data_IF_658973056980
#
_entry.id   IF_658973056980
#
_cell.length_a   1.000
_cell.length_b   1.000
_cell.length_c   1.000
_cell.angle_alpha   90.00
_cell.angle_beta   90.00
_cell.angle_gamma   90.00
#
_symmetry.space_group_name_H-M   'P 1'
#
loop_
_entity.id
_entity.type
_entity.pdbx_description
1 polymer ?
#
# COMPACT_ATOMS: atom_id res chain seq x y z
N UNK A 1 -96.93 -29.06 0.01
CA UNK A 1 -95.37 -27.88 0.58
C UNK A 1 -95.43 -26.70 -0.27
N UNK A 2 -95.29 -26.99 -1.94
CA UNK A 2 -95.42 -25.96 -2.88
C UNK A 2 -95.91 -24.90 -2.97
N UNK A 3 -97.35 -25.11 -3.14
CA UNK A 3 -98.58 -24.12 -2.62
C UNK A 3 -98.12 -22.73 -1.44
N UNK A 4 -97.86 -23.55 -0.16
CA UNK A 4 -97.57 -22.91 0.92
C UNK A 4 -95.90 -21.69 0.36
N UNK A 5 -95.13 -21.97 -0.26
CA UNK A 5 -93.94 -21.49 -0.66
C UNK A 5 -94.21 -20.26 -1.46
N UNK A 6 -95.49 -20.57 -2.58
CA UNK A 6 -95.67 -19.48 -3.33
C UNK A 6 -96.37 -18.25 -2.84
N UNK A 7 -97.34 -18.54 -1.86
CA UNK A 7 -98.20 -17.86 -1.35
C UNK A 7 -97.49 -17.03 0.03
N UNK A 8 -96.03 -17.21 0.42
CA UNK A 8 -95.32 -16.27 1.08
C UNK A 8 -94.29 -15.79 0.15
N UNK A 9 -93.99 -16.41 -0.99
CA UNK A 9 -93.20 -15.66 -2.03
C UNK A 9 -94.25 -14.57 -2.73
N UNK A 10 -95.48 -14.33 -2.59
CA UNK A 10 -96.06 -13.42 -3.78
C UNK A 10 -96.71 -12.35 -2.13
N UNK A 11 -96.69 -12.31 -0.90
CA UNK A 11 -97.21 -11.86 0.05
C UNK A 11 -96.37 -10.55 0.18
N UNK A 12 -97.15 -9.36 0.47
CA UNK A 12 -96.56 -7.90 0.30
C UNK A 12 -95.56 -7.76 1.46
N UNK A 13 -95.80 -8.67 2.59
CA UNK A 13 -95.60 -8.39 4.10
C UNK A 13 -94.24 -9.63 4.06
N UNK A 14 -93.88 -10.14 3.40
CA UNK A 14 -92.62 -11.03 3.39
C UNK A 14 -91.85 -10.08 2.43
N UNK A 15 -92.07 -9.76 1.41
CA UNK A 15 -91.17 -8.24 0.42
C UNK A 15 -91.04 -7.65 1.50
N UNK A 16 -91.83 -6.88 2.17
CA UNK A 16 -91.27 -6.10 3.45
C UNK A 16 -90.76 -5.95 4.30
N UNK A 17 -90.63 -7.67 5.09
CA UNK A 17 -89.25 -7.63 6.13
C UNK A 17 -88.39 -8.08 5.44
N UNK A 18 -88.14 -8.72 4.01
CA UNK A 18 -86.79 -8.81 3.04
C UNK A 18 -86.51 -7.38 2.87
N UNK A 19 -87.15 -6.55 2.84
CA UNK A 19 -86.41 -4.98 2.31
C UNK A 19 -85.73 -4.68 3.88
N UNK A 20 -86.39 -4.81 4.88
CA UNK A 20 -86.14 -3.97 5.94
C UNK A 20 -85.00 -4.83 6.60
N UNK A 21 -84.73 -6.27 6.59
CA UNK A 21 -83.47 -7.00 6.49
C UNK A 21 -82.50 -6.49 5.84
N UNK A 22 -82.38 -6.33 4.48
CA UNK A 22 -81.73 -5.64 3.63
C UNK A 22 -81.15 -4.86 3.89
N UNK A 23 -82.05 -3.51 4.21
CA UNK A 23 -82.01 -2.33 4.25
C UNK A 23 -81.20 -2.25 5.89
N UNK A 24 -81.15 -2.70 7.11
CA UNK A 24 -80.68 -2.93 8.55
C UNK A 24 -79.29 -3.61 7.93
N UNK A 25 -79.19 -4.44 6.98
CA UNK A 25 -77.68 -5.31 6.47
C UNK A 25 -76.64 -4.00 6.09
N UNK A 26 -77.50 -3.52 4.98
CA UNK A 26 -76.94 -2.21 4.53
C UNK A 26 -76.74 -1.04 5.20
N UNK A 27 -77.29 -0.59 6.16
CA UNK A 27 -76.80 0.15 7.30
C UNK A 27 -75.75 -0.30 8.54
N UNK A 28 -75.76 -1.43 8.65
CA UNK A 28 -74.64 -1.91 9.67
C UNK A 28 -73.44 -2.06 8.90
N UNK A 29 -73.57 -2.20 7.37
CA UNK A 29 -72.11 -2.43 6.76
C UNK A 29 -71.58 -0.84 6.69
N UNK A 30 -72.83 0.21 6.38
CA UNK A 30 -72.41 1.26 6.06
C UNK A 30 -71.97 2.47 7.65
N UNK A 31 -72.50 1.54 8.96
CA UNK A 31 -72.38 1.97 10.15
C UNK A 31 -70.56 1.10 10.53
N UNK A 32 -70.45 0.03 10.11
CA UNK A 32 -69.34 -0.75 10.38
C UNK A 32 -68.24 0.09 9.21
N UNK A 33 -68.12 0.63 7.73
CA UNK A 33 -67.27 1.24 7.77
C UNK A 33 -67.16 2.76 7.73
N UNK A 34 -68.46 3.20 7.73
CA UNK A 34 -67.68 4.87 7.96
C UNK A 34 -67.73 5.14 9.57
N UNK A 35 -67.99 4.47 10.50
CA UNK A 35 -68.13 4.59 12.14
C UNK A 35 -66.74 3.53 12.74
N UNK A 36 -67.40 2.74 12.69
CA UNK A 36 -66.19 1.43 13.37
C UNK A 36 -64.92 1.18 12.68
N UNK A 37 -64.98 1.31 10.90
CA UNK A 37 -63.94 1.17 10.62
C UNK A 37 -62.71 2.21 11.00
N UNK A 38 -63.05 3.57 10.78
CA UNK A 38 -62.16 4.67 11.19
C UNK A 38 -61.30 5.08 12.72
N UNK A 39 -62.36 4.75 13.58
CA UNK A 39 -62.16 4.64 14.82
C UNK A 39 -61.07 3.42 15.25
N UNK A 40 -61.42 2.28 14.51
CA UNK A 40 -60.56 1.02 14.83
C UNK A 40 -58.98 1.42 14.25
N UNK A 41 -58.92 1.90 12.89
CA UNK A 41 -57.50 1.98 12.03
C UNK A 41 -56.99 3.24 12.22
N UNK A 42 -57.55 4.37 12.66
CA UNK A 42 -57.00 5.65 13.16
C UNK A 42 -56.07 6.12 11.60
N UNK A 43 -56.77 6.20 10.88
CA UNK A 43 -56.45 6.32 9.22
C UNK A 43 -55.61 7.59 9.01
N UNK A 44 -56.04 8.34 9.98
CA UNK A 44 -55.62 10.10 9.81
C UNK A 44 -54.14 10.42 10.50
N UNK A 45 -53.52 9.90 11.39
CA UNK A 45 -52.52 10.07 12.13
C UNK A 45 -51.10 9.46 10.84
N UNK A 46 -50.46 9.97 10.35
CA UNK A 46 -49.66 10.04 9.44
C UNK A 46 -48.44 11.13 9.96
N UNK A 47 -47.14 10.13 10.41
CA UNK A 47 -46.39 10.83 10.54
C UNK A 47 -45.42 11.25 9.32
N UNK A 48 -44.81 12.24 8.73
CA UNK A 48 -43.63 12.56 8.03
C UNK A 48 -42.50 12.21 8.68
N UNK A 49 -41.63 11.25 7.50
CA UNK A 49 -40.15 10.64 8.15
C UNK A 49 -39.13 12.10 7.67
N UNK A 50 -38.67 12.77 8.71
CA UNK A 50 -37.57 13.07 8.90
C UNK A 50 -36.19 13.08 7.73
N UNK A 51 -35.72 13.65 7.03
CA UNK A 51 -34.17 13.39 6.25
C UNK A 51 -33.22 13.07 7.24
N UNK A 52 -32.50 11.91 7.68
CA UNK A 52 -31.79 11.85 8.33
C UNK A 52 -30.33 11.54 7.44
N UNK A 53 -30.42 11.23 6.34
CA UNK A 53 -29.54 11.03 5.37
C UNK A 53 -28.11 12.02 5.92
N UNK A 54 -26.76 11.90 6.00
CA UNK A 54 -25.53 12.68 6.51
C UNK A 54 -25.60 13.11 7.62
N UNK A 55 -26.45 12.40 8.08
CA UNK A 55 -26.38 12.91 10.15
C UNK A 55 -25.47 12.10 10.68
N UNK A 56 -24.84 11.55 11.86
CA UNK A 56 -24.52 10.85 12.60
C UNK A 56 -25.37 9.91 12.93
N UNK A 57 -25.66 8.79 13.43
CA UNK A 57 -26.54 7.75 13.98
C UNK A 57 -26.95 8.18 15.70
N UNK A 58 -26.25 9.15 16.24
CA UNK A 58 -26.80 9.65 17.61
C UNK A 58 -27.91 11.11 17.42
N UNK A 59 -27.68 11.81 16.20
CA UNK A 59 -28.61 12.76 15.94
C UNK A 59 -29.77 12.39 15.17
N UNK A 60 -29.34 11.09 14.09
CA UNK A 60 -30.75 10.79 13.41
C UNK A 60 -31.95 9.94 14.42
N UNK A 61 -31.21 9.54 15.67
CA UNK A 61 -31.85 8.48 16.87
C UNK A 61 -32.91 9.57 17.56
N UNK A 62 -31.90 10.73 17.87
CA UNK A 62 -32.75 12.03 18.60
C UNK A 62 -33.80 12.79 17.54
N UNK A 63 -33.69 13.00 16.33
CA UNK A 63 -34.26 13.12 15.17
C UNK A 63 -35.69 12.42 15.10
N UNK A 64 -35.26 11.48 15.06
CA UNK A 64 -36.41 10.05 14.49
C UNK A 64 -37.55 9.93 15.88
N UNK A 65 -36.98 9.84 17.28
CA UNK A 65 -37.34 9.80 18.41
C UNK A 65 -38.42 11.16 18.39
N UNK A 66 -38.29 12.15 18.26
CA UNK A 66 -38.56 13.44 18.59
C UNK A 66 -40.13 13.61 17.26
N UNK A 67 -39.72 12.85 15.92
CA UNK A 67 -40.99 12.51 15.17
C UNK A 67 -41.75 11.87 15.55
N UNK A 68 -41.30 10.70 16.81
CA UNK A 68 -42.43 9.07 17.37
C UNK A 68 -42.00 8.49 16.50
N UNK A 69 -40.62 8.25 15.87
CA UNK A 69 -40.30 7.43 14.61
C UNK A 69 -39.60 6.12 15.71
N UNK A 70 -39.05 5.13 15.11
CA UNK A 70 -37.89 3.89 15.86
C UNK A 70 -37.35 3.99 15.06
N UNK A 71 -35.64 3.76 14.63
CA UNK A 71 -34.88 2.89 13.80
C UNK A 71 -34.41 1.76 14.33
N UNK A 72 -34.02 1.23 12.42
CA UNK A 72 -33.11 -0.14 12.92
C UNK A 72 -32.23 -0.53 11.87
N UNK A 73 -30.78 -0.55 12.14
CA UNK A 73 -30.06 -0.54 10.83
C UNK A 73 -30.02 -1.60 9.95
N UNK A 74 -30.10 -1.61 9.47
CA UNK A 74 -30.56 -2.99 8.20
C UNK A 74 -28.95 -3.26 7.52
N UNK A 75 -28.35 -2.60 6.91
CA UNK A 75 -27.18 -2.75 6.71
C UNK A 75 -26.02 -2.07 6.83
N UNK A 76 -24.66 -2.18 7.04
CA UNK A 76 -23.57 -0.98 7.07
C UNK A 76 -22.64 -1.38 5.50
N UNK A 77 -22.68 -0.41 5.13
CA UNK A 77 -21.81 -0.51 4.07
C UNK A 77 -19.95 0.65 3.84
N UNK A 78 -19.46 0.51 3.37
CA UNK A 78 -18.54 1.51 3.71
C UNK A 78 -18.41 2.36 2.29
N UNK A 79 -18.63 3.91 2.15
CA UNK A 79 -18.15 4.63 1.77
C UNK A 79 -17.12 6.05 2.15
N UNK A 80 -16.09 6.14 1.64
CA UNK A 80 -15.31 6.92 2.08
C UNK A 80 -14.94 8.56 1.59
N UNK A 81 -16.92 8.81 1.12
CA UNK A 81 -17.34 9.87 1.21
C UNK A 81 -17.53 10.74 2.51
N UNK A 82 -18.24 9.74 3.29
CA UNK A 82 -18.40 10.01 4.78
C UNK A 82 -17.86 9.79 5.77
N UNK A 83 -17.53 10.12 7.41
CA UNK A 83 -17.40 9.59 8.92
C UNK A 83 -18.20 8.21 8.59
N UNK A 84 -17.46 7.41 9.40
CA UNK A 84 -17.84 6.48 10.52
C UNK A 84 -19.26 6.67 11.04
N UNK A 85 -19.96 5.51 11.07
CA UNK A 85 -21.44 5.93 11.71
C UNK A 85 -22.82 7.07 11.44
N UNK A 86 -22.01 7.91 9.89
CA UNK A 86 -23.36 8.35 9.35
C UNK A 86 -24.08 7.29 8.82
N UNK A 87 -25.22 8.04 8.81
CA UNK A 87 -26.34 7.27 7.90
C UNK A 87 -26.15 8.00 6.16
N UNK A 88 -26.39 6.99 5.24
CA UNK A 88 -25.70 6.66 4.00
C UNK A 88 -27.11 7.07 3.47
N UNK A 89 -27.96 5.85 3.56
CA UNK A 89 -29.49 5.86 3.09
C UNK A 89 -30.68 5.11 4.17
N UNK A 90 -31.51 5.65 4.05
CA UNK A 90 -33.17 5.25 4.81
C UNK A 90 -34.29 4.90 3.92
N UNK A 91 -34.70 3.90 4.55
CA UNK A 91 -36.13 3.74 4.10
C UNK A 91 -36.91 3.43 5.19
N UNK A 92 -38.30 3.69 5.37
CA UNK A 92 -38.69 4.16 4.07
C UNK A 92 -38.06 6.20 3.59
N UNK A 93 -38.28 6.97 2.18
CA UNK A 93 -37.38 7.97 2.03
C UNK A 93 -37.81 9.13 2.93
N UNK A 94 -37.25 10.44 2.67
CA UNK A 94 -37.58 11.18 3.47
C UNK A 94 -38.78 12.18 2.82
N UNK A 95 -39.86 12.53 3.59
CA UNK A 95 -40.97 13.36 3.44
C UNK A 95 -42.03 12.60 2.70
N UNK A 96 -41.81 11.24 2.97
CA UNK A 96 -42.86 10.05 3.07
C UNK A 96 -43.80 9.91 4.38
N UNK A 97 -44.64 9.71 4.64
CA UNK A 97 -45.93 9.43 5.48
C UNK A 97 -46.16 8.26 5.73
N UNK A 98 -46.25 8.20 7.04
CA UNK A 98 -45.95 6.43 8.07
C UNK A 98 -46.89 6.61 8.79
N UNK A 99 -47.07 5.84 9.60
CA UNK A 99 -47.62 5.50 10.84
C UNK A 99 -47.20 5.57 11.75
N UNK A 100 -47.36 6.19 12.70
CA UNK A 100 -46.64 7.11 14.25
C UNK A 100 -45.98 5.01 14.71
N UNK A 101 -44.69 5.38 15.44
CA UNK A 101 -44.06 4.48 15.82
C UNK A 101 -43.63 3.65 14.45
N UNK A 102 -42.99 3.50 13.54
CA UNK A 102 -42.66 3.11 12.45
C UNK A 102 -41.27 2.38 12.60
N UNK A 103 -40.98 1.94 11.89
CA UNK A 103 -39.30 1.52 12.25
C UNK A 103 -38.42 2.15 10.52
N UNK A 104 -37.97 2.70 10.40
CA UNK A 104 -37.00 3.54 9.51
C UNK A 104 -36.03 2.19 9.41
N UNK A 105 -35.65 1.88 8.19
CA UNK A 105 -34.49 1.25 8.40
C UNK A 105 -33.42 2.42 7.82
N UNK A 106 -32.20 1.92 8.67
CA UNK A 106 -30.62 2.50 8.16
C UNK A 106 -29.81 2.06 7.74
N UNK A 107 -29.34 2.68 6.75
CA UNK A 107 -27.94 1.93 6.26
C UNK A 107 -26.78 2.91 6.85
N UNK A 108 -25.99 2.24 7.00
CA UNK A 108 -24.97 2.86 8.25
C UNK A 108 -23.92 3.11 7.88
N UNK A 109 -22.99 3.89 7.37
CA UNK A 109 -21.31 3.88 6.80
C UNK A 109 -20.36 3.44 8.36
N UNK A 110 -19.49 2.58 7.42
CA UNK A 110 -18.60 1.80 8.57
C UNK A 110 -17.42 1.59 7.66
N UNK A 111 -16.30 2.10 8.41
CA UNK A 111 -15.30 1.83 8.38
C UNK A 111 -14.42 0.52 8.08
N UNK A 112 -15.14 -0.21 7.22
CA UNK A 112 -14.75 -1.58 6.88
C UNK A 112 -13.94 -1.55 5.85
N UNK A 113 -12.26 -1.63 6.25
CA UNK A 113 -11.86 -1.45 4.76
C UNK A 113 -11.52 -3.06 4.37
N UNK A 114 -11.79 -3.62 3.34
CA UNK A 114 -11.96 -5.06 2.30
C UNK A 114 -10.95 -5.83 3.52
N UNK A 115 -11.11 -6.96 3.89
CA UNK A 115 -10.30 -7.40 4.38
C UNK A 115 -9.47 -8.73 3.52
N UNK A 116 -8.03 -8.82 2.98
CA UNK A 116 -7.30 -9.46 2.37
C UNK A 116 -6.28 -10.21 2.95
N UNK A 117 -6.48 -11.50 2.37
CA UNK A 117 -5.66 -12.77 3.04
C UNK A 117 -3.81 -12.13 2.53
N UNK A 118 -2.88 -12.29 3.23
CA UNK A 118 -1.78 -11.84 2.72
C UNK A 118 -0.96 -13.22 2.45
N UNK A 119 -0.44 -12.85 0.69
CA UNK A 119 -0.06 -14.20 0.14
C UNK A 119 1.58 -14.50 0.22
N UNK A 120 1.82 -15.71 0.40
CA UNK A 120 2.78 -16.23 0.17
C UNK A 120 4.05 -15.50 -0.60
N UNK A 121 4.53 -14.62 -0.32
CA UNK A 121 6.18 -14.05 -1.52
C UNK A 121 7.20 -14.54 -0.86
N UNK A 122 7.30 -15.21 0.14
CA UNK A 122 9.33 -16.03 0.21
C UNK A 122 9.42 -16.95 -0.96
N UNK A 123 10.56 -16.94 -1.31
CA UNK A 123 11.26 -17.59 -2.55
C UNK A 123 10.79 -16.94 -4.17
N UNK A 124 10.30 -15.64 -3.82
CA UNK A 124 9.76 -15.55 -5.22
C UNK A 124 11.04 -14.20 -5.34
N UNK A 125 11.02 -14.02 -6.60
CA UNK A 125 11.79 -12.41 -6.60
C UNK A 125 11.02 -11.48 -6.74
N UNK A 126 11.86 -10.60 -6.29
CA UNK A 126 11.20 -8.79 -5.76
C UNK A 126 10.00 -8.54 -6.90
N UNK A 127 10.37 -8.91 -8.01
CA UNK A 127 9.28 -8.07 -8.88
C UNK A 127 8.19 -8.85 -8.68
N UNK A 128 8.31 -10.63 -8.73
CA UNK A 128 7.18 -10.95 -8.53
C UNK A 128 6.21 -11.15 -7.08
N UNK A 129 6.82 -10.73 -6.11
CA UNK A 129 6.64 -10.52 -4.94
C UNK A 129 5.83 -9.13 -4.58
N UNK A 130 6.50 -8.21 -5.72
CA UNK A 130 5.82 -6.57 -5.69
C UNK A 130 4.17 -6.97 -6.25
N UNK A 131 4.56 -7.64 -7.35
CA UNK A 131 2.97 -7.86 -8.05
C UNK A 131 2.03 -8.65 -7.40
N UNK A 132 2.79 -10.01 -7.03
CA UNK A 132 1.43 -9.90 -6.21
C UNK A 132 0.89 -9.89 -5.16
N UNK A 133 1.37 -8.96 -3.82
CA UNK A 133 1.33 -8.04 -3.25
C UNK A 133 -0.22 -7.12 -3.90
N UNK A 134 0.14 -6.42 -4.33
CA UNK A 134 -0.13 -5.24 -5.37
C UNK A 134 -1.33 -6.09 -5.71
N UNK A 135 -1.93 -7.31 -6.34
CA UNK A 135 -3.18 -7.75 -6.89
C UNK A 135 -3.73 -8.13 -5.80
N UNK A 136 -3.48 -8.65 -4.49
CA UNK A 136 -4.20 -8.33 -3.51
C UNK A 136 -4.40 -7.42 -3.06
N UNK A 137 -4.26 -6.00 -3.32
CA UNK A 137 -4.71 -5.19 -2.87
C UNK A 137 -3.28 -4.26 -1.54
N UNK A 138 -2.27 -4.84 -1.19
CA UNK A 138 -1.37 -4.80 -0.34
C UNK A 138 -0.14 -3.70 -0.52
N UNK A 139 0.09 -2.96 -0.59
CA UNK A 139 1.18 -2.26 -0.42
C UNK A 139 2.82 -2.88 0.01
N UNK A 140 3.91 -2.58 -0.74
CA UNK A 140 4.88 -2.96 -0.54
C UNK A 140 6.21 -1.80 0.21
N UNK A 141 6.18 -2.26 1.45
CA UNK A 141 6.99 -0.80 2.06
C UNK A 141 8.27 -1.28 2.41
N UNK A 142 9.14 -0.77 3.08
CA UNK A 142 10.61 -1.63 3.39
C UNK A 142 11.44 -2.40 2.94
N UNK A 143 12.12 -2.32 1.64
CA UNK A 143 12.90 -3.78 1.20
C UNK A 143 14.45 -3.52 1.75
N UNK A 144 14.54 -4.44 2.76
CA UNK A 144 16.08 -4.39 3.11
C UNK A 144 16.93 -5.75 2.44
N UNK A 145 17.99 -5.52 2.31
CA UNK A 145 19.11 -6.59 1.72
C UNK A 145 19.69 -7.38 2.85
N UNK A 146 19.76 -8.59 2.57
CA UNK A 146 20.25 -9.83 3.74
C UNK A 146 21.56 -10.58 2.87
N UNK A 147 22.84 -10.94 3.66
CA UNK A 147 23.56 -11.67 3.03
C UNK A 147 22.96 -13.19 2.53
N UNK A 148 22.62 -13.62 1.28
CA UNK A 148 22.11 -14.81 0.96
C UNK A 148 22.39 -15.35 -0.80
N UNK A 149 22.53 -16.40 -0.64
CA UNK A 149 23.10 -17.13 -2.27
C UNK A 149 22.28 -16.56 -3.57
N UNK A 150 20.50 -16.34 -3.34
CA UNK A 150 19.74 -16.08 -4.15
C UNK A 150 19.71 -14.45 -4.69
N UNK A 151 20.49 -14.01 -5.52
CA UNK A 151 20.10 -12.72 -5.92
C UNK A 151 18.44 -11.94 -6.17
N UNK A 152 18.04 -11.37 -5.22
CA UNK A 152 17.06 -10.12 -5.32
C UNK A 152 15.77 -11.49 -5.21
N UNK A 153 15.99 -12.55 -4.31
CA UNK A 153 14.97 -13.58 -3.91
C UNK A 153 14.12 -12.81 -2.66
N UNK A 154 13.41 -13.24 -2.39
CA UNK A 154 12.88 -12.47 -1.09
C UNK A 154 13.04 -13.29 -0.02
N UNK A 155 13.43 -13.48 1.08
CA UNK A 155 13.87 -14.27 1.92
C UNK A 155 12.59 -13.99 3.30
N UNK A 156 12.41 -13.27 3.68
CA UNK A 156 11.31 -13.17 4.72
C UNK A 156 10.21 -11.66 4.30
N UNK A 157 9.21 -11.63 4.61
CA UNK A 157 7.93 -11.06 4.71
C UNK A 157 7.51 -10.80 5.75
N UNK A 158 7.68 -9.14 6.45
CA UNK A 158 7.26 -8.49 7.62
C UNK A 158 6.07 -9.75 8.41
N UNK A 159 4.79 -9.94 7.28
CA UNK A 159 3.18 -10.33 8.12
C UNK A 159 3.27 -11.62 7.17
N UNK A 160 3.00 -12.65 7.76
CA UNK A 160 3.16 -14.20 7.51
C UNK A 160 1.92 -14.50 6.55
N UNK A 161 2.14 -15.02 5.44
CA UNK A 161 0.96 -15.58 4.83
C UNK A 161 -0.21 -16.22 5.28
N UNK A 162 -1.44 -16.41 5.03
CA UNK A 162 -2.66 -16.68 5.64
C UNK A 162 -2.92 -15.46 6.56
N UNK A 163 -2.52 -14.73 7.33
CA UNK A 163 -2.90 -13.46 7.97
C UNK A 163 -3.91 -12.73 7.30
N UNK A 164 -5.26 -12.48 7.92
CA UNK A 164 -6.04 -11.67 7.28
C UNK A 164 -6.35 -10.01 7.41
N UNK A 165 -5.29 -9.29 7.06
CA UNK A 165 -5.39 -7.69 6.73
C UNK A 165 -5.94 -6.98 6.17
N UNK A 166 -6.24 -5.61 6.59
CA UNK A 166 -7.37 -4.47 5.99
C UNK A 166 -6.03 -4.14 4.38
N UNK A 167 -6.99 -4.27 3.20
CA UNK A 167 -6.24 -3.67 2.14
C UNK A 167 -5.95 -2.81 2.17
N UNK A 168 -4.91 -2.30 1.48
CA UNK A 168 -3.53 -1.07 1.33
C UNK A 168 -2.83 -1.26 2.85
N UNK A 169 -2.90 -2.64 3.52
CA UNK A 169 -1.51 -2.70 4.75
C UNK A 169 -0.56 -2.94 3.80
N UNK A 170 0.94 -1.92 4.39
CA UNK A 170 1.96 -2.29 3.99
C UNK A 170 2.79 -3.21 4.54
N UNK A 171 3.42 -4.36 3.59
CA UNK A 171 4.09 -5.46 4.06
C UNK A 171 5.95 -4.96 3.55
N UNK A 172 6.46 -5.07 4.67
CA UNK A 172 8.12 -5.08 4.31
C UNK A 172 8.76 -6.56 4.04
N UNK A 173 9.50 -6.20 3.03
CA UNK A 173 10.15 -7.36 2.79
C UNK A 173 11.73 -7.38 2.63
N UNK A 174 12.62 -8.84 3.35
CA UNK A 174 13.94 -8.62 3.74
C UNK A 174 13.89 -9.55 1.87
N UNK A 175 15.14 -9.03 1.77
CA UNK A 175 15.57 -9.33 0.07
C UNK A 175 17.11 -10.32 0.07
N UNK A 176 17.40 -11.33 -0.36
CA UNK A 176 19.05 -11.52 -0.89
C UNK A 176 19.77 -10.55 -1.77
N UNK A 177 20.99 -10.08 -1.41
CA UNK A 177 21.84 -9.29 -2.08
C UNK A 177 21.98 -10.62 -3.12
N UNK A 178 22.54 -11.82 -2.84
CA UNK A 178 23.54 -12.49 -4.04
C UNK A 178 24.60 -12.76 -3.48
N UNK A 179 25.63 -12.11 -2.27
CA UNK A 179 26.77 -12.41 -2.15
C UNK A 179 26.94 -14.03 -0.87
N UNK A 180 25.66 -14.35 -0.52
CA UNK A 180 25.44 -15.43 -0.13
C UNK A 180 26.33 -15.51 1.45
N UNK A 181 26.77 -16.68 2.34
CA UNK A 181 28.01 -16.65 3.25
C UNK A 181 29.39 -17.71 2.05
N UNK A 182 29.19 -17.98 1.69
CA UNK A 182 30.35 -18.40 1.23
C UNK A 182 31.62 -17.73 0.78
N UNK A 183 32.83 -18.16 1.96
CA UNK A 183 33.77 -17.79 1.87
C UNK A 183 35.00 -18.55 1.35
N UNK A 184 35.45 -17.44 0.11
CA UNK A 184 36.24 -18.04 -0.98
C UNK A 184 37.57 -17.71 -0.47
N UNK A 185 39.27 -18.35 -0.28
CA UNK A 185 40.36 -18.12 -0.19
C UNK A 185 40.73 -16.78 -1.45
N UNK A 186 41.27 -15.81 -0.83
CA UNK A 186 42.39 -15.06 -1.78
C UNK A 186 43.33 -15.72 -2.47
N UNK A 187 43.54 -16.39 -3.67
CA UNK A 187 45.13 -16.92 -4.35
C UNK A 187 45.39 -15.46 -4.09
N UNK A 188 47.49 -16.06 -4.13
CA UNK A 188 48.51 -15.84 -4.07
C UNK A 188 48.55 -14.45 -5.06
N UNK A 189 48.02 -13.40 -5.35
CA UNK A 189 47.69 -12.58 -6.84
C UNK A 189 49.25 -11.62 -6.51
N UNK A 190 50.04 -11.75 -5.21
CA UNK A 190 50.99 -10.41 -4.90
C UNK A 190 52.33 -10.66 -6.35
N UNK A 191 52.90 -9.80 -6.69
CA UNK A 191 53.51 -10.06 -8.23
C UNK A 191 53.73 -11.05 -9.35
N UNK A 192 52.14 -11.17 -9.21
CA UNK A 192 51.55 -11.65 -10.41
C UNK A 192 51.46 -10.06 -11.92
N UNK A 193 51.36 -10.99 -12.99
CA UNK A 193 50.72 -9.89 -13.92
C UNK A 193 49.20 -9.62 -13.85
N UNK A 194 48.61 -8.22 -14.12
CA UNK A 194 47.78 -7.86 -13.78
C UNK A 194 46.16 -8.88 -14.50
N UNK A 195 47.01 -9.25 -15.60
CA UNK A 195 46.03 -10.19 -16.48
C UNK A 195 45.70 -11.15 -16.25
N UNK A 196 47.21 -12.23 -15.30
CA UNK A 196 47.08 -13.12 -14.59
C UNK A 196 45.94 -13.54 -13.50
N UNK A 197 46.21 -12.23 -12.88
CA UNK A 197 45.82 -12.47 -11.10
C UNK A 197 44.04 -11.80 -11.23
N UNK A 198 43.74 -11.11 -12.40
CA UNK A 198 42.53 -10.92 -13.17
C UNK A 198 41.70 -12.61 -13.60
N UNK A 199 42.48 -13.36 -14.03
CA UNK A 199 41.74 -14.97 -14.24
C UNK A 199 41.87 -15.66 -13.35
N UNK A 200 42.96 -15.20 -12.38
CA UNK A 200 42.85 -16.35 -10.70
C UNK A 200 41.63 -15.99 -9.73
N UNK A 201 41.53 -14.35 -9.90
CA UNK A 201 40.51 -14.26 -9.41
C UNK A 201 38.79 -14.13 -9.75
N UNK A 202 38.87 -14.27 -11.10
CA UNK A 202 37.44 -14.73 -11.69
C UNK A 202 37.47 -16.23 -11.25
N UNK A 203 38.52 -17.16 -11.28
CA UNK A 203 38.68 -18.36 -11.20
C UNK A 203 38.04 -19.19 -9.98
N UNK A 204 38.12 -18.39 -8.47
CA UNK A 204 38.10 -17.82 -7.23
C UNK A 204 36.92 -17.75 -7.47
N UNK A 205 36.16 -16.45 -8.15
CA UNK A 205 34.57 -16.17 -7.95
C UNK A 205 34.74 -15.02 -7.32
N UNK A 206 35.72 -14.40 -7.18
CA UNK A 206 35.75 -12.75 -7.19
C UNK A 206 36.41 -11.81 -8.36
N UNK A 207 35.97 -10.48 -7.70
CA UNK A 207 35.84 -9.52 -8.66
C UNK A 207 36.81 -8.62 -8.84
N UNK A 208 37.71 -7.80 -9.88
CA UNK A 208 38.52 -6.95 -9.71
C UNK A 208 37.34 -5.46 -9.74
N UNK A 209 37.95 -4.72 -8.98
CA UNK A 209 37.16 -3.52 -9.10
C UNK A 209 38.27 -2.46 -9.31
N UNK A 210 38.57 -1.61 -8.42
CA UNK A 210 39.17 -0.24 -8.65
C UNK A 210 40.58 -0.65 -9.05
N UNK A 211 41.59 -0.33 -9.87
CA UNK A 211 42.81 -0.50 -9.80
C UNK A 211 43.68 1.05 -10.09
N UNK A 212 43.82 0.79 -9.09
CA UNK A 212 45.30 2.78 -8.92
C UNK A 212 46.59 1.81 -9.35
N UNK A 213 47.49 2.78 -10.31
CA UNK A 213 48.72 2.64 -10.31
C UNK A 213 49.65 3.22 -9.75
N UNK A 214 50.47 2.73 -9.37
CA UNK A 214 51.75 3.36 -8.40
C UNK A 214 53.01 3.44 -9.26
N UNK A 215 54.11 4.13 -9.22
CA UNK A 215 55.34 4.31 -9.86
C UNK A 215 56.24 3.34 -9.16
N UNK A 216 57.17 2.27 -9.31
CA UNK A 216 57.45 1.15 -8.97
C UNK A 216 59.05 0.69 -9.62
N UNK A 217 60.17 0.94 -9.08
CA UNK A 217 61.82 0.84 -9.80
C UNK A 217 61.51 -0.82 -9.67
N UNK A 218 61.21 -1.54 -8.83
CA UNK A 218 61.53 -3.02 -8.33
C UNK A 218 60.94 -3.99 -9.01
N UNK A 219 59.52 -3.67 -9.56
CA UNK A 219 58.85 -4.48 -10.17
C UNK A 219 58.72 -4.15 -12.03
N UNK A 220 58.65 -5.25 -12.83
CA UNK A 220 57.98 -4.34 -14.00
C UNK A 220 56.31 -3.75 -14.27
N UNK A 221 56.45 -3.24 -15.04
CA UNK A 221 55.26 -2.16 -15.05
C UNK A 221 53.76 -3.29 -15.57
N UNK A 222 52.92 -3.39 -15.07
CA UNK A 222 50.93 -4.12 -14.62
C UNK A 222 51.88 -5.54 -13.67
N UNK A 223 52.51 -5.22 -12.48
CA UNK A 223 52.34 -6.40 -11.74
C UNK A 223 51.82 -5.77 -10.33
N UNK A 224 50.97 -7.03 -9.45
CA UNK A 224 50.07 -6.38 -8.71
C UNK A 224 51.13 -6.37 -7.34
N UNK A 225 51.40 -5.13 -6.63
CA UNK A 225 52.09 -4.59 -5.15
C UNK A 225 51.04 -4.55 -4.41
N UNK A 226 50.38 -3.95 -4.59
CA UNK A 226 49.55 -5.00 -2.99
C UNK A 226 47.62 -4.76 -3.34
N UNK A 227 46.67 -5.63 -2.72
CA UNK A 227 45.40 -5.52 -2.75
C UNK A 227 44.29 -5.08 -1.54
N UNK A 228 43.47 -4.28 -1.68
CA UNK A 228 42.58 -4.66 -0.32
C UNK A 228 41.10 -4.76 -0.65
N UNK A 229 40.63 -5.81 0.30
CA UNK A 229 40.91 -5.89 2.23
C UNK A 229 42.17 -6.81 1.84
N UNK A 230 43.00 -6.38 2.80
CA UNK A 230 43.83 -7.52 3.39
C UNK A 230 43.26 -9.03 4.06
N UNK A 231 42.46 -9.81 3.80
CA UNK A 231 41.78 -11.15 4.44
C UNK A 231 42.24 -11.97 3.46
N UNK A 232 42.26 -13.41 4.31
CA UNK A 232 42.73 -14.36 3.52
C UNK A 232 41.57 -15.35 2.91
N UNK A 233 40.51 -15.05 3.72
CA UNK A 233 38.81 -15.40 2.88
C UNK A 233 37.80 -14.06 2.97
N UNK A 234 37.36 -14.32 1.96
CA UNK A 234 36.55 -12.75 1.44
C UNK A 234 35.40 -13.64 0.86
N UNK A 235 34.13 -13.03 0.84
CA UNK A 235 32.92 -13.62 0.33
C UNK A 235 32.98 -13.42 -1.08
N UNK A 236 32.57 -14.64 -1.34
CA UNK A 236 32.17 -15.11 -3.16
C UNK A 236 31.05 -13.73 -4.00
N UNK A 237 31.70 -13.46 -4.87
CA UNK A 237 31.80 -12.74 -5.48
C UNK A 237 31.99 -10.94 -5.03
N UNK A 238 32.86 -10.92 -3.96
CA UNK A 238 32.92 -9.62 -3.52
C UNK A 238 34.28 -9.01 -3.94
N UNK A 239 34.41 -7.62 -4.03
CA UNK A 239 35.78 -6.96 -5.38
C UNK A 239 36.46 -6.45 -4.57
N UNK A 240 37.59 -6.78 -4.97
CA UNK A 240 38.96 -6.47 -4.59
C UNK A 240 39.54 -5.41 -5.35
N UNK A 241 40.13 -4.17 -4.61
CA UNK A 241 41.25 -3.31 -5.24
C UNK A 241 42.25 -3.32 -5.40
N UNK A 242 43.27 -3.61 -6.57
CA UNK A 242 44.13 -3.43 -6.86
C UNK A 242 45.60 -2.36 -6.70
N UNK A 243 46.71 -2.38 -6.27
CA UNK A 243 47.87 -1.44 -6.52
C UNK A 243 48.86 -1.91 -7.62
N UNK A 244 48.48 -1.48 -8.68
CA UNK A 244 49.68 -2.35 -9.77
C UNK A 244 50.53 -1.46 -10.19
N UNK A 245 51.91 -1.81 -10.71
CA UNK A 245 52.96 -0.95 -10.72
C UNK A 245 52.68 -0.18 -12.03
N UNK A 246 53.06 1.06 -11.75
CA UNK A 246 53.77 1.56 -13.47
C UNK A 246 54.91 2.33 -13.87
N UNK A 247 55.30 2.66 -14.86
CA UNK A 247 57.00 2.96 -15.00
C UNK A 247 57.11 4.01 -14.35
N UNK A 248 58.23 3.99 -13.81
CA UNK A 248 59.09 5.43 -13.10
C UNK A 248 59.84 5.89 -14.06
N UNK A 249 58.45 7.38 -14.23
CA UNK A 249 58.93 8.29 -14.96
C UNK A 249 59.90 9.21 -14.43
N UNK A 250 61.47 9.08 -14.26
CA UNK A 250 62.29 10.29 -13.98
C UNK A 250 61.84 11.55 -14.46
N UNK A 251 60.92 12.60 -13.96
CA UNK A 251 61.02 13.93 -14.09
C UNK A 251 62.89 14.22 -14.13
N UNK A 252 63.30 14.54 -15.18
CA UNK A 252 64.48 15.17 -15.52
C UNK A 252 64.29 16.78 -14.74
N UNK A 253 64.74 17.16 -13.78
CA UNK A 253 64.87 18.64 -13.07
C UNK A 253 65.89 19.20 -14.52
N UNK A 254 64.95 20.23 -14.89
CA UNK A 254 65.59 21.38 -16.04
C UNK A 254 67.37 21.53 -15.12
N UNK A 255 68.34 20.87 -15.90
CA UNK A 255 69.61 21.86 -15.57
C UNK A 255 69.45 23.31 -15.64
N UNK A 256 69.45 23.80 -14.38
CA UNK A 256 68.94 25.78 -14.46
C UNK A 256 70.86 25.76 -15.35
N UNK A 257 70.67 26.00 -16.66
CA UNK A 257 71.83 26.35 -17.33
C UNK A 257 72.80 27.82 -16.16
N UNK A 258 74.38 27.65 -15.89
CA UNK A 258 74.50 28.55 -15.21
C UNK A 258 75.16 29.90 -16.18
N UNK A 259 74.17 30.73 -15.13
CA UNK A 259 75.00 32.04 -16.17
C UNK A 259 76.17 32.29 -15.55
N UNK A 260 76.97 32.65 -16.81
CA UNK A 260 78.44 33.33 -16.49
C UNK A 260 78.13 34.66 -16.94
N UNK A 261 78.59 34.68 -15.73
CA UNK A 261 78.64 36.42 -15.55
C UNK A 261 79.92 37.46 -15.99
N UNK A 262 79.94 37.98 -17.35
CA UNK A 262 80.91 38.02 -17.88
C UNK A 262 80.93 39.78 -17.90
N UNK A 263 80.76 40.46 -16.35
CA UNK A 263 80.62 41.88 -16.37
C UNK A 263 82.09 41.83 -15.07
N UNK A 264 82.92 41.48 -16.02
CA UNK A 264 84.72 41.43 -15.28
C UNK A 264 85.49 41.87 -16.95
N UNK A 265 85.49 43.23 -17.88
CA UNK A 265 86.63 43.66 -17.92
C UNK A 265 87.09 44.87 -18.08
N UNK A 266 87.90 45.47 -17.15
CA UNK A 266 87.72 47.03 -16.46
C UNK A 266 87.63 48.00 -17.61
N UNK A 267 87.37 48.91 -17.36
CA UNK A 267 88.06 50.29 -17.98
C UNK A 267 89.12 50.58 -17.64
N UNK A 268 90.15 51.22 -18.53
CA UNK A 268 91.80 51.71 -18.09
C UNK A 268 91.50 53.20 -17.82
N UNK A 269 92.05 53.67 -16.27
CA UNK A 269 92.72 54.56 -16.44
C UNK A 269 93.71 54.97 -15.38
N UNK A 270 94.99 55.19 -15.58
CA UNK A 270 96.24 55.84 -14.62
C UNK A 270 95.98 56.43 -13.09
N UNK A 271 97.28 55.74 -13.18
CA UNK A 271 98.59 56.46 -13.14
C UNK A 271 99.74 56.38 -12.65
N UNK A 272 101.52 56.26 -13.00
CA UNK A 272 102.62 56.78 -12.12
C UNK A 272 103.06 55.55 -11.35
N UNK A 273 104.51 55.38 -11.48
CA UNK A 273 106.12 56.05 -11.81
C UNK A 273 106.80 55.05 -11.61
N UNK A 274 107.74 55.53 -12.84
CA UNK A 274 109.00 55.35 -12.88
C UNK A 274 109.36 55.79 -14.10
N UNK A 275 110.25 57.14 -14.44
CA UNK A 275 111.67 57.83 -14.31
C UNK A 275 110.51 58.93 -14.89
#
# INVERSE_FOLDING_TARGET
MIEKIRDLLTSKKFYASVSTLIAAGALLILLLDYVLMPAYTNYDEGVTVPDVTKLSLNEADSLLTTYGLRFEVSERRSNSAYPADYVIDQTPSASEIVKPNRKIYLTVNTVSTPKVEVPKVVNLSLRNAKIQLQNYGLEVGTVSYESSRFKNSVLRQSIPAGKTVNKGTVVNLAVSDGLGEKMVAVPNIIGARLAEAQQMLRTAGLRVGEIRFQPNRQYPPNTILDFTPKQEKVIEGETLKLIVSERFDVREESESGAVLDTSFVADPDSSQIQN
#
